data_IF_979536242258
#
_entry.id   IF_979536242258
#
_cell.length_a   1.000
_cell.length_b   1.000
_cell.length_c   1.000
_cell.angle_alpha   90.00
_cell.angle_beta   90.00
_cell.angle_gamma   90.00
#
_symmetry.space_group_name_H-M   'P 1'
#
loop_
_entity.id
_entity.type
_entity.pdbx_description
1 polymer ?
#
# COMPACT_ATOMS: atom_id res chain seq x y z
N UNK A 1 -69.94 2.09 4.39
CA UNK A 1 -68.32 2.73 5.13
C UNK A 1 -67.15 1.81 4.76
N UNK A 2 -66.09 3.49 4.49
CA UNK A 2 -65.08 2.94 3.29
C UNK A 2 -64.14 2.42 4.38
N UNK A 3 -63.53 1.37 4.17
CA UNK A 3 -61.93 0.73 4.87
C UNK A 3 -61.38 1.50 4.06
N UNK A 4 -60.24 2.01 4.75
CA UNK A 4 -58.60 1.96 4.23
C UNK A 4 -57.91 2.10 5.61
N UNK A 5 -57.14 0.71 4.99
CA UNK A 5 -55.85 0.77 6.27
C UNK A 5 -54.76 1.04 5.19
N UNK A 6 -53.73 2.04 6.16
CA UNK A 6 -52.60 2.49 5.64
C UNK A 6 -51.50 1.45 5.95
N UNK A 7 -51.12 0.66 5.40
CA UNK A 7 -50.38 0.14 4.73
C UNK A 7 -49.13 0.94 5.07
N UNK A 8 -48.03 0.65 6.65
CA UNK A 8 -47.17 1.10 6.28
C UNK A 8 -45.40 0.48 5.46
N UNK A 9 -45.43 0.64 4.71
CA UNK A 9 -43.96 -0.07 4.37
C UNK A 9 -42.75 0.55 5.07
N UNK A 10 -42.65 -0.61 5.85
CA UNK A 10 -41.19 0.04 6.45
C UNK A 10 -40.80 -0.19 5.25
N UNK A 11 -39.32 0.80 4.81
CA UNK A 11 -38.62 0.69 3.83
C UNK A 11 -37.18 0.48 4.92
N UNK A 12 -36.68 -0.90 4.69
CA UNK A 12 -35.56 -1.22 5.04
C UNK A 12 -34.67 -0.96 4.08
N UNK A 13 -34.34 -0.39 3.99
CA UNK A 13 -32.91 0.27 3.50
C UNK A 13 -32.01 -0.57 3.66
N UNK A 14 -31.77 -1.65 2.89
CA UNK A 14 -30.59 -2.59 3.33
C UNK A 14 -29.73 -1.78 2.70
N UNK A 15 -28.45 -0.72 3.29
CA UNK A 15 -27.72 -0.54 2.97
C UNK A 15 -26.68 -1.93 2.51
N UNK A 16 -26.79 -1.92 1.48
CA UNK A 16 -25.69 -3.00 0.38
C UNK A 16 -24.49 -2.16 1.00
N UNK A 17 -24.13 -2.47 2.31
CA UNK A 17 -22.71 -2.39 2.66
C UNK A 17 -21.82 -2.73 1.04
N UNK A 18 -20.96 -1.45 0.68
CA UNK A 18 -19.55 -1.98 -0.53
C UNK A 18 -19.00 -2.97 0.48
N UNK A 19 -18.97 -4.07 -0.49
CA UNK A 19 -18.22 -5.45 -0.12
C UNK A 19 -17.40 -5.18 -1.08
N UNK A 20 -16.20 -4.75 -1.01
CA UNK A 20 -15.28 -4.31 -2.26
C UNK A 20 -14.29 -6.02 -1.97
N UNK A 21 -14.21 -6.76 -2.27
CA UNK A 21 -13.27 -7.31 -2.19
C UNK A 21 -12.72 -8.22 -3.60
N UNK A 22 -11.39 -9.36 -3.48
CA UNK A 22 -10.77 -10.57 -4.08
C UNK A 22 -12.49 -10.77 -4.81
N UNK A 23 -12.19 -11.22 -6.44
CA UNK A 23 -12.70 -11.64 -7.15
C UNK A 23 -12.27 -12.77 -7.60
N UNK A 24 -11.14 -12.81 -7.34
CA UNK A 24 -10.83 -14.64 -7.61
C UNK A 24 -9.89 -14.87 -6.49
N UNK A 25 -8.90 -16.38 -6.23
CA UNK A 25 -7.72 -16.81 -5.88
C UNK A 25 -7.06 -15.95 -5.92
N UNK A 26 -6.05 -15.55 -5.05
CA UNK A 26 -4.79 -15.09 -5.10
C UNK A 26 -3.47 -15.38 -5.25
N UNK A 27 -2.11 -15.08 -5.46
CA UNK A 27 -1.06 -15.86 -4.89
C UNK A 27 -0.60 -16.99 -6.15
N UNK A 28 0.46 -17.39 -6.00
CA UNK A 28 1.07 -18.34 -6.90
C UNK A 28 0.36 -19.93 -6.92
N UNK A 29 0.29 -20.46 -8.44
CA UNK A 29 -0.36 -21.22 -8.88
C UNK A 29 0.04 -22.89 -8.12
N UNK A 30 1.46 -22.70 -8.11
CA UNK A 30 2.77 -24.29 -7.87
C UNK A 30 3.27 -23.37 -6.60
N UNK A 31 3.62 -23.96 -5.61
CA UNK A 31 4.29 -23.52 -4.58
C UNK A 31 5.78 -23.96 -4.52
N UNK A 32 6.78 -23.14 -3.72
CA UNK A 32 7.89 -22.89 -4.02
C UNK A 32 8.85 -24.16 -3.89
N UNK A 33 8.49 -25.38 -2.86
CA UNK A 33 9.25 -26.15 -2.95
C UNK A 33 8.54 -27.63 -4.11
N UNK A 34 7.56 -27.19 -5.19
CA UNK A 34 7.17 -27.62 -6.38
C UNK A 34 8.40 -26.93 -7.68
N UNK A 35 8.32 -25.69 -7.81
CA UNK A 35 9.10 -25.00 -8.83
C UNK A 35 10.59 -25.35 -8.00
N UNK A 36 11.38 -25.59 -7.17
CA UNK A 36 12.35 -25.60 -6.78
C UNK A 36 12.92 -27.16 -6.87
N UNK A 37 11.78 -28.13 -6.76
CA UNK A 37 11.81 -29.55 -7.23
C UNK A 37 12.03 -29.69 -8.89
N UNK A 38 11.78 -28.95 -9.57
CA UNK A 38 12.01 -28.92 -11.16
C UNK A 38 13.80 -28.34 -10.98
N UNK A 39 13.96 -27.59 -10.67
CA UNK A 39 15.64 -26.55 -10.88
C UNK A 39 15.91 -25.96 -9.65
N UNK A 40 16.90 -25.91 -9.53
CA UNK A 40 17.31 -24.85 -8.29
C UNK A 40 18.35 -24.00 -9.16
N UNK A 41 18.40 -23.00 -9.06
CA UNK A 41 19.71 -21.99 -9.40
C UNK A 41 19.97 -21.20 -8.62
N UNK A 42 21.10 -21.99 -7.80
CA UNK A 42 21.73 -20.97 -6.88
C UNK A 42 22.68 -20.14 -7.44
N UNK A 43 22.36 -18.75 -7.32
CA UNK A 43 23.24 -17.79 -8.15
C UNK A 43 24.88 -17.80 -7.99
N UNK A 44 25.50 -18.42 -6.29
CA UNK A 44 27.19 -18.75 -6.19
C UNK A 44 27.43 -19.73 -7.63
N UNK A 45 26.53 -20.94 -7.91
CA UNK A 45 27.05 -21.45 -9.51
C UNK A 45 26.92 -21.07 -10.22
N UNK A 46 26.52 -19.31 -10.66
CA UNK A 46 26.64 -19.05 -11.64
C UNK A 46 27.94 -17.51 -11.21
N UNK A 47 28.66 -17.21 -10.86
CA UNK A 47 29.66 -16.62 -10.23
C UNK A 47 29.66 -15.59 -9.09
N UNK A 48 27.86 -15.64 -8.51
CA UNK A 48 27.96 -14.51 -7.34
C UNK A 48 29.23 -15.14 -6.62
N UNK A 49 29.34 -13.40 -5.73
CA UNK A 49 30.24 -13.65 -4.56
C UNK A 49 29.44 -12.58 -3.72
N UNK A 50 29.21 -13.59 -2.37
CA UNK A 50 29.07 -12.84 -0.65
C UNK A 50 29.53 -11.75 -0.23
N UNK A 51 30.22 -10.61 -0.74
CA UNK A 51 31.01 -9.46 -0.20
C UNK A 51 31.07 -7.96 -0.10
N UNK A 52 29.11 -7.83 -0.26
CA UNK A 52 28.76 -6.25 -0.87
C UNK A 52 29.36 -5.65 -1.92
N UNK A 53 30.55 -5.65 -2.66
CA UNK A 53 31.47 -5.57 -3.58
C UNK A 53 30.87 -5.49 -4.89
N UNK A 54 31.21 -7.08 -4.74
CA UNK A 54 31.12 -7.53 -6.50
C UNK A 54 29.91 -7.68 -6.91
N UNK A 55 29.78 -6.83 -8.21
CA UNK A 55 28.43 -6.57 -8.83
C UNK A 55 28.20 -8.31 -9.32
N UNK A 56 26.48 -8.41 -8.64
CA UNK A 56 25.98 -9.78 -8.68
C UNK A 56 24.73 -9.59 -9.44
N UNK A 57 24.49 -8.66 -10.08
CA UNK A 57 23.59 -8.76 -11.23
C UNK A 57 23.71 -9.69 -12.57
N UNK A 58 24.74 -9.83 -12.77
CA UNK A 58 25.21 -10.86 -13.95
C UNK A 58 24.72 -12.24 -13.85
N UNK A 59 25.38 -12.54 -12.21
CA UNK A 59 25.09 -13.48 -11.76
C UNK A 59 23.30 -14.36 -12.04
N UNK A 60 22.83 -13.54 -11.10
CA UNK A 60 21.17 -13.10 -10.90
C UNK A 60 20.84 -13.58 -12.07
N UNK A 61 21.21 -13.03 -12.98
CA UNK A 61 20.52 -12.86 -14.63
C UNK A 61 20.69 -14.31 -15.40
N UNK A 62 22.12 -14.78 -14.77
CA UNK A 62 22.60 -16.39 -15.61
C UNK A 62 21.70 -17.15 -15.08
N UNK A 63 21.64 -17.08 -13.98
CA UNK A 63 21.09 -18.07 -12.83
C UNK A 63 19.40 -18.26 -13.25
N UNK A 64 18.83 -16.86 -13.39
CA UNK A 64 17.73 -16.98 -13.96
C UNK A 64 17.07 -17.45 -15.34
N UNK A 65 17.88 -17.10 -16.10
CA UNK A 65 17.78 -17.38 -18.00
C UNK A 65 18.24 -18.80 -17.71
N UNK A 66 18.79 -19.61 -16.97
CA UNK A 66 18.94 -20.90 -16.89
C UNK A 66 18.03 -21.93 -16.38
N UNK A 67 17.23 -21.28 -15.10
CA UNK A 67 16.09 -21.78 -14.24
C UNK A 67 14.88 -21.81 -15.29
N UNK A 68 14.34 -20.29 -16.09
CA UNK A 68 13.59 -20.06 -16.72
C UNK A 68 12.94 -21.03 -18.14
N UNK A 69 14.04 -22.42 -18.32
CA UNK A 69 13.97 -23.07 -19.34
C UNK A 69 13.14 -24.40 -19.46
N UNK A 70 13.41 -24.18 -17.71
CA UNK A 70 12.20 -25.29 -17.26
C UNK A 70 11.43 -25.30 -16.79
N UNK A 71 11.16 -23.98 -15.83
CA UNK A 71 10.70 -23.40 -14.60
C UNK A 71 11.78 -23.74 -13.49
N UNK A 72 11.76 -23.12 -12.16
CA UNK A 72 12.56 -23.61 -10.84
C UNK A 72 12.68 -22.26 -9.72
N UNK A 73 13.65 -22.06 -9.10
CA UNK A 73 13.82 -21.17 -8.13
C UNK A 73 15.00 -20.88 -8.47
N UNK A 74 15.40 -19.06 -8.60
CA UNK A 74 16.44 -18.73 -8.32
C UNK A 74 16.62 -18.67 -7.10
N UNK A 75 17.75 -19.31 -6.16
CA UNK A 75 17.97 -18.86 -4.94
C UNK A 75 19.29 -17.91 -4.53
N UNK A 76 19.22 -16.88 -3.57
CA UNK A 76 20.15 -15.81 -3.53
C UNK A 76 20.19 -16.21 -1.72
N UNK A 77 21.21 -16.98 -1.20
CA UNK A 77 21.99 -17.70 -0.41
C UNK A 77 21.87 -16.80 0.59
N UNK A 78 22.09 -17.09 2.50
CA UNK A 78 22.51 -16.21 2.93
C UNK A 78 24.02 -15.88 2.93
N UNK A 79 23.68 -14.52 3.06
CA UNK A 79 25.21 -13.39 2.55
C UNK A 79 25.14 -11.90 2.27
N UNK A 80 25.93 -11.12 1.86
CA UNK A 80 26.31 -9.98 1.54
C UNK A 80 26.18 -9.15 0.36
N UNK A 81 25.19 -9.54 -0.91
CA UNK A 81 25.30 -9.33 -2.17
C UNK A 81 25.31 -8.06 -2.98
N UNK A 82 26.71 -7.68 -3.53
CA UNK A 82 26.17 -5.66 -4.11
C UNK A 82 25.44 -6.09 -5.39
N UNK A 83 25.18 -5.00 -6.20
CA UNK A 83 24.48 -5.12 -7.31
C UNK A 83 24.76 -3.87 -7.92
N UNK A 84 25.72 -3.90 -8.64
CA UNK A 84 26.08 -2.89 -10.08
C UNK A 84 25.08 -2.80 -11.04
N UNK A 85 24.91 -3.85 -11.68
CA UNK A 85 24.10 -4.15 -13.09
C UNK A 85 22.18 -4.41 -12.54
N UNK A 86 21.37 -3.39 -13.00
CA UNK A 86 20.25 -4.22 -12.91
C UNK A 86 19.74 -4.88 -14.08
N UNK A 87 18.83 -5.73 -13.04
CA UNK A 87 18.25 -7.09 -13.46
C UNK A 87 16.89 -6.47 -14.26
N UNK A 88 16.52 -7.23 -15.27
CA UNK A 88 14.91 -7.34 -16.04
C UNK A 88 14.87 -8.75 -16.17
N UNK A 89 13.66 -9.73 -15.53
CA UNK A 89 13.68 -11.14 -15.47
C UNK A 89 12.34 -11.30 -15.71
N UNK A 90 12.37 -12.04 -16.84
CA UNK A 90 10.99 -12.49 -17.76
C UNK A 90 11.22 -13.88 -17.39
N UNK A 91 9.80 -14.69 -17.96
CA UNK A 91 10.13 -16.04 -18.16
C UNK A 91 8.67 -16.74 -18.43
N UNK A 92 8.50 -17.66 -19.24
CA UNK A 92 7.00 -17.84 -19.30
C UNK A 92 6.66 -19.31 -19.00
N UNK A 93 7.72 -19.85 -17.82
CA UNK A 93 7.42 -20.63 -17.40
C UNK A 93 7.48 -20.45 -15.03
N UNK A 94 6.53 -21.10 -14.72
CA UNK A 94 6.50 -20.87 -13.34
C UNK A 94 8.01 -20.98 -12.73
N UNK A 95 8.26 -19.63 -11.89
CA UNK A 95 9.50 -19.20 -11.27
C UNK A 95 8.82 -19.20 -9.72
N UNK A 96 9.83 -19.05 -9.18
CA UNK A 96 10.45 -18.47 -7.59
C UNK A 96 11.69 -17.93 -7.65
N UNK A 97 12.12 -16.91 -6.26
CA UNK A 97 12.95 -16.07 -6.90
C UNK A 97 13.26 -15.88 -4.82
N UNK A 98 13.72 -17.21 -4.39
CA UNK A 98 14.21 -16.79 -3.02
C UNK A 98 15.46 -16.35 -2.58
N UNK A 99 14.72 -15.39 -1.75
CA UNK A 99 16.28 -14.16 -1.24
C UNK A 99 16.15 -14.38 0.09
N UNK A 100 17.14 -15.38 0.98
CA UNK A 100 17.96 -15.53 1.99
C UNK A 100 19.32 -15.02 2.59
N UNK A 101 19.76 -13.62 1.38
CA UNK A 101 20.52 -12.68 1.56
C UNK A 101 20.12 -11.56 1.53
N UNK A 102 21.17 -10.91 1.67
CA UNK A 102 20.79 -9.10 1.40
C UNK A 102 21.41 -8.79 0.03
N UNK A 103 20.62 -7.88 -0.61
CA UNK A 103 21.41 -7.21 -1.94
C UNK A 103 21.72 -5.81 -1.35
N UNK A 104 22.82 -5.17 -1.71
CA UNK A 104 23.04 -3.65 -1.57
C UNK A 104 23.22 -3.35 -2.93
N UNK A 105 22.78 -2.24 -3.02
CA UNK A 105 22.97 -1.37 -4.31
C UNK A 105 24.57 -0.81 -4.00
N UNK A 106 25.08 -1.12 -5.32
CA UNK A 106 26.35 -0.34 -5.53
C UNK A 106 26.54 0.53 -7.00
N UNK A 107 25.46 0.41 -7.38
CA UNK A 107 25.39 0.80 -8.79
C UNK A 107 24.31 1.97 -8.87
N UNK A 108 24.64 3.15 -9.67
CA UNK A 108 24.14 4.30 -9.94
C UNK A 108 23.41 4.54 -11.19
N UNK A 109 22.93 3.77 -11.94
CA UNK A 109 21.90 4.12 -13.32
C UNK A 109 20.13 4.02 -12.50
N UNK A 110 19.60 5.21 -13.66
CA UNK A 110 18.47 4.80 -13.83
C UNK A 110 17.71 3.83 -13.48
N UNK A 111 16.36 4.01 -13.11
CA UNK A 111 15.30 2.71 -13.92
C UNK A 111 15.13 1.73 -12.65
N UNK A 112 14.59 0.58 -12.69
CA UNK A 112 14.48 -0.62 -11.38
C UNK A 112 15.47 -1.26 -11.33
N UNK A 113 16.05 -1.61 -10.21
CA UNK A 113 17.38 -2.33 -9.75
C UNK A 113 16.81 -3.89 -9.93
N UNK A 114 15.44 -4.10 -9.67
CA UNK A 114 14.98 -5.19 -10.25
C UNK A 114 13.81 -5.35 -10.74
N UNK A 115 13.46 -5.97 -11.82
CA UNK A 115 12.54 -5.32 -12.42
C UNK A 115 12.09 -6.88 -13.19
N UNK A 116 10.69 -7.44 -12.56
CA UNK A 116 9.98 -9.00 -12.83
C UNK A 116 8.94 -8.89 -13.54
N UNK A 117 8.99 -8.96 -14.87
CA UNK A 117 8.02 -8.66 -16.12
C UNK A 117 7.51 -10.36 -16.94
N UNK A 118 6.04 -10.05 -17.28
CA UNK A 118 5.40 -10.74 -18.52
C UNK A 118 5.90 -12.29 -17.45
N UNK A 119 5.40 -12.71 -16.23
CA UNK A 119 5.31 -13.36 -15.21
C UNK A 119 4.06 -14.22 -14.82
N UNK A 120 3.88 -15.28 -14.78
CA UNK A 120 2.39 -16.04 -14.08
C UNK A 120 3.20 -17.11 -13.62
N UNK A 121 2.88 -17.60 -12.19
CA UNK A 121 2.70 -18.31 -11.56
C UNK A 121 4.09 -18.00 -10.95
N UNK A 122 4.68 -16.62 -10.24
CA UNK A 122 5.37 -16.61 -9.78
C UNK A 122 5.48 -16.29 -8.25
N UNK A 123 6.40 -16.00 -7.82
CA UNK A 123 6.42 -15.92 -6.20
C UNK A 123 8.23 -15.55 -5.80
N UNK A 124 8.08 -14.62 -4.98
CA UNK A 124 9.44 -13.88 -4.79
C UNK A 124 9.07 -13.42 -2.79
N UNK A 125 10.11 -14.48 -2.13
CA UNK A 125 10.01 -14.87 -0.73
C UNK A 125 11.61 -14.91 0.38
N UNK A 126 11.70 -14.76 1.28
CA UNK A 126 12.91 -15.00 2.08
C UNK A 126 12.65 -16.53 2.89
N UNK A 127 12.92 -17.19 2.73
CA UNK A 127 12.74 -18.70 4.27
C UNK A 127 13.12 -18.23 5.27
N UNK A 128 13.90 -17.20 5.59
CA UNK A 128 14.38 -17.21 7.06
C UNK A 128 13.61 -15.71 7.14
N UNK A 129 13.21 -14.72 6.69
CA UNK A 129 11.87 -13.59 6.84
C UNK A 129 13.11 -12.69 7.02
N UNK A 130 14.12 -12.81 6.60
CA UNK A 130 15.55 -11.64 7.00
C UNK A 130 16.10 -11.04 5.30
N UNK A 131 15.99 -11.54 3.98
CA UNK A 131 15.79 -11.24 3.05
C UNK A 131 16.02 -9.61 2.40
N UNK A 132 16.55 -8.75 2.23
CA UNK A 132 16.45 -7.65 2.15
C UNK A 132 16.99 -7.37 1.06
N UNK A 133 16.69 -5.81 0.48
CA UNK A 133 17.02 -4.81 -0.27
C UNK A 133 17.71 -3.45 0.29
N UNK A 134 18.76 -3.63 0.22
CA UNK A 134 19.30 -2.19 0.85
C UNK A 134 19.11 -1.68 -0.10
N UNK A 135 18.78 -0.55 -0.47
CA UNK A 135 19.28 0.50 -2.17
C UNK A 135 19.93 1.52 -1.57
N UNK A 136 20.46 2.04 -0.43
CA UNK A 136 21.15 3.01 -0.02
C UNK A 136 21.28 4.52 -0.87
N UNK A 137 19.41 4.83 -0.42
CA UNK A 137 19.27 5.92 -1.23
C UNK A 137 19.50 7.31 -0.78
N UNK A 138 19.94 7.44 0.68
CA UNK A 138 20.81 8.37 1.32
C UNK A 138 21.87 8.80 0.15
N UNK A 139 22.55 7.96 -0.49
CA UNK A 139 23.80 8.60 -1.30
C UNK A 139 23.57 9.46 -2.24
N UNK A 140 21.92 9.32 -2.67
CA UNK A 140 21.18 10.07 -3.49
C UNK A 140 20.41 11.53 -2.80
N UNK A 141 19.90 10.86 -1.53
CA UNK A 141 19.37 12.20 -0.91
C UNK A 141 19.87 13.50 -0.06
N UNK A 142 21.53 12.73 0.66
CA UNK A 142 22.14 13.42 1.10
C UNK A 142 22.53 14.51 -0.23
N UNK A 143 22.27 15.03 -1.60
CA UNK A 143 22.42 15.78 -2.38
C UNK A 143 21.60 16.12 -3.21
N UNK A 144 20.19 16.08 -2.44
CA UNK A 144 18.91 16.44 -2.80
C UNK A 144 18.74 15.70 -4.42
N UNK A 145 19.18 14.26 -4.56
CA UNK A 145 18.85 13.71 -5.97
C UNK A 145 17.88 12.48 -5.33
N UNK A 146 16.87 11.98 -6.35
CA UNK A 146 16.64 10.82 -6.27
C UNK A 146 17.81 10.01 -7.38
N UNK A 147 17.23 8.16 -7.66
CA UNK A 147 17.99 7.64 -8.08
C UNK A 147 17.35 5.92 -8.32
N UNK A 148 17.85 5.55 -9.05
CA UNK A 148 17.19 4.17 -9.34
C UNK A 148 15.69 3.88 -8.08
N UNK A 149 14.50 2.79 -8.59
CA UNK A 149 13.78 2.46 -7.73
C UNK A 149 14.45 0.82 -7.20
N UNK A 150 13.78 -0.08 -6.04
CA UNK A 150 14.19 -1.24 -5.85
C UNK A 150 13.40 -2.11 -6.93
N UNK A 151 12.25 -2.11 -6.48
CA UNK A 151 11.16 -3.44 -7.22
C UNK A 151 10.13 -3.01 -8.10
N UNK A 152 10.47 -3.50 -9.43
CA UNK A 152 9.28 -3.53 -10.01
C UNK A 152 8.38 -4.77 -10.66
N UNK A 153 7.20 -4.99 -10.21
CA UNK A 153 6.70 -6.10 -11.06
C UNK A 153 5.82 -5.44 -12.12
N UNK A 154 5.64 -5.69 -13.02
CA UNK A 154 4.82 -5.28 -14.42
C UNK A 154 4.24 -6.79 -15.18
N UNK A 155 2.87 -6.15 -15.36
CA UNK A 155 2.44 -7.35 -15.96
C UNK A 155 2.64 -8.83 -15.20
N UNK A 156 2.83 -9.23 -13.91
CA UNK A 156 2.85 -10.40 -13.41
C UNK A 156 1.43 -10.88 -12.90
N UNK A 157 1.15 -12.12 -13.14
CA UNK A 157 -0.42 -13.02 -12.86
C UNK A 157 -0.36 -14.13 -11.93
N UNK A 158 -0.96 -14.17 -10.91
CA UNK A 158 -1.17 -15.42 -10.24
C UNK A 158 0.55 -15.18 -9.19
N UNK A 159 0.62 -14.59 -8.62
CA UNK A 159 1.73 -14.07 -7.75
C UNK A 159 1.66 -13.72 -6.26
N UNK A 160 2.33 -13.87 -5.26
CA UNK A 160 3.27 -13.46 -4.31
C UNK A 160 4.53 -12.75 -3.76
N UNK A 161 4.58 -11.97 -3.20
CA UNK A 161 5.91 -11.53 -3.07
C UNK A 161 5.78 -11.31 -1.03
N UNK A 162 6.54 -11.80 -0.01
CA UNK A 162 6.29 -12.19 1.14
C UNK A 162 7.69 -12.51 2.07
N UNK A 163 7.80 -11.98 3.57
CA UNK A 163 8.88 -12.09 3.58
C UNK A 163 10.48 -11.25 3.99
N UNK A 164 10.26 -10.54 2.56
CA UNK A 164 10.85 -9.72 2.77
C UNK A 164 11.14 -7.66 2.74
N UNK A 165 12.37 -7.63 3.12
CA UNK A 165 12.60 -6.13 3.71
C UNK A 165 13.12 -5.31 2.42
N UNK A 166 12.75 -3.87 2.21
CA UNK A 166 12.93 -2.75 0.82
C UNK A 166 13.30 -1.68 2.26
N UNK A 167 14.68 -0.91 1.58
CA UNK A 167 15.38 -0.73 2.72
C UNK A 167 15.77 0.47 2.14
N UNK A 168 15.81 1.83 2.03
CA UNK A 168 16.17 2.99 1.73
C UNK A 168 16.57 3.24 0.56
N UNK A 169 15.11 2.87 -0.42
CA UNK A 169 15.22 3.50 -2.16
C UNK A 169 15.83 4.28 -2.11
N UNK A 170 16.57 4.76 -3.25
CA UNK A 170 16.57 5.78 -3.50
C UNK A 170 15.54 6.77 -4.35
N UNK A 171 14.49 6.07 -5.24
CA UNK A 171 13.36 6.69 -5.30
C UNK A 171 11.99 5.43 -4.66
N UNK A 172 11.46 5.16 -5.75
CA UNK A 172 10.18 4.17 -5.16
C UNK A 172 10.80 2.81 -4.53
N UNK A 173 9.96 2.46 -3.80
CA UNK A 173 10.52 1.20 -3.28
C UNK A 173 9.81 -0.08 -3.77
N UNK A 174 8.48 -0.47 -4.37
CA UNK A 174 7.66 -0.78 -4.56
C UNK A 174 6.30 -0.64 -5.70
N UNK A 175 6.98 -1.09 -7.06
CA UNK A 175 5.60 -0.66 -7.33
C UNK A 175 5.01 -1.98 -8.52
N UNK A 176 3.49 -2.59 -8.54
CA UNK A 176 3.16 -3.32 -8.69
C UNK A 176 2.29 -2.68 -9.90
N UNK A 177 2.59 -3.15 -11.56
CA UNK A 177 2.27 -2.82 -12.33
C UNK A 177 1.49 -3.47 -13.06
N UNK A 178 0.26 -3.09 -13.33
CA UNK A 178 -0.69 -3.77 -14.27
C UNK A 178 -0.72 -5.41 -13.58
N UNK A 179 -0.80 -5.73 -12.70
CA UNK A 179 -0.63 -6.90 -12.35
C UNK A 179 -2.08 -7.56 -11.95
N UNK A 180 -2.06 -9.03 -11.69
CA UNK A 180 -3.30 -9.46 -11.29
C UNK A 180 -2.86 -10.79 -10.70
N UNK A 181 -4.26 -11.14 -9.66
CA UNK A 181 -4.26 -12.71 -8.83
C UNK A 181 -2.86 -12.60 -7.98
N UNK A 182 -2.83 -11.37 -7.60
CA UNK A 182 -1.70 -11.19 -6.32
C UNK A 182 -1.61 -11.40 -4.90
N UNK A 183 -0.79 -11.60 -4.28
CA UNK A 183 -0.65 -11.29 -2.93
C UNK A 183 0.84 -11.04 -2.16
N UNK A 184 0.53 -9.74 -1.21
CA UNK A 184 1.45 -9.13 -0.85
C UNK A 184 1.66 -9.07 0.72
N UNK A 185 2.86 -9.61 1.30
CA UNK A 185 2.30 -9.24 2.85
C UNK A 185 3.68 -9.66 3.40
N UNK A 186 3.66 -9.78 4.77
CA UNK A 186 5.03 -10.11 5.65
C UNK A 186 6.09 -9.25 5.22
N UNK A 187 5.51 -7.52 4.73
CA UNK A 187 7.20 -7.07 4.48
C UNK A 187 7.39 -5.76 5.24
N UNK A 188 8.29 -5.43 5.42
CA UNK A 188 9.15 -4.18 6.03
C UNK A 188 9.41 -3.54 4.87
N UNK A 189 8.85 -2.12 5.11
CA UNK A 189 9.53 -1.61 3.91
C UNK A 189 9.92 0.04 4.75
N UNK A 190 11.36 0.11 4.72
CA UNK A 190 11.66 1.45 5.67
C UNK A 190 12.83 2.33 4.42
N UNK A 191 11.99 3.51 3.91
CA UNK A 191 12.72 4.58 3.21
C UNK A 191 13.22 6.09 3.97
N UNK A 192 13.53 6.89 3.67
CA UNK A 192 14.26 8.53 4.09
C UNK A 192 12.67 9.40 3.98
N UNK A 193 12.76 10.45 4.93
CA UNK A 193 12.24 11.22 5.20
C UNK A 193 11.44 12.27 3.92
N UNK A 194 11.63 12.13 2.96
CA UNK A 194 11.05 12.89 1.71
C UNK A 194 10.22 12.74 1.22
N UNK A 195 9.33 13.25 0.50
CA UNK A 195 8.59 12.90 -0.77
C UNK A 195 9.22 12.54 -1.91
N UNK A 196 8.30 11.57 -2.97
CA UNK A 196 9.65 10.76 -4.18
C UNK A 196 9.80 8.84 -3.47
N UNK A 197 9.21 9.01 -1.83
CA UNK A 197 9.91 7.82 -1.59
C UNK A 197 9.02 6.52 -1.52
N UNK A 198 7.81 6.35 -1.79
CA UNK A 198 6.45 5.53 -2.31
C UNK A 198 7.03 4.21 -2.11
N UNK A 199 6.08 3.52 -0.91
CA UNK A 199 6.19 2.77 -0.17
C UNK A 199 5.34 1.21 -1.32
N UNK A 200 4.45 1.26 -1.49
CA UNK A 200 3.84 0.08 -2.71
C UNK A 200 3.07 1.18 -3.07
N UNK A 201 3.41 1.21 -4.62
CA UNK A 201 2.06 1.88 -5.74
C UNK A 201 1.59 0.77 -6.22
N UNK A 202 0.67 0.43 -6.48
CA UNK A 202 -0.39 -0.32 -7.11
C UNK A 202 -1.76 -0.20 -7.89
N UNK A 203 -1.30 -0.98 -9.40
CA UNK A 203 -2.72 -0.83 -10.12
C UNK A 203 -2.66 -2.40 -10.67
N UNK A 204 -3.68 -2.80 -10.76
CA UNK A 204 -4.07 -4.24 -11.13
C UNK A 204 -5.44 -4.77 -10.74
N UNK A 205 -5.43 -5.94 -10.78
CA UNK A 205 -7.28 -6.56 -10.55
C UNK A 205 -6.58 -7.93 -9.71
N UNK A 206 -7.59 -7.74 -8.65
CA UNK A 206 -7.64 -8.87 -7.77
C UNK A 206 -6.19 -9.52 -7.10
N UNK A 207 -5.84 -8.45 -6.32
CA UNK A 207 -5.07 -8.22 -5.51
C UNK A 207 -4.93 -8.03 -4.01
N UNK A 208 -4.61 -8.50 -3.32
CA UNK A 208 -4.15 -8.79 -1.82
C UNK A 208 -3.49 -8.25 -0.99
N UNK A 209 -3.35 -6.96 -0.29
CA UNK A 209 -1.86 -6.39 0.26
C UNK A 209 -2.21 -6.48 2.00
N UNK A 210 -1.74 -7.11 2.44
CA UNK A 210 -1.86 -7.44 4.04
C UNK A 210 -0.42 -7.51 5.02
N UNK A 211 -0.67 -7.03 6.43
CA UNK A 211 0.71 -6.90 6.97
C UNK A 211 1.56 -6.50 6.15
N UNK A 212 1.41 -5.47 6.04
CA UNK A 212 3.04 -4.56 5.58
C UNK A 212 3.15 -3.32 6.84
N UNK A 213 4.37 -2.95 6.90
CA UNK A 213 4.57 -2.20 7.66
C UNK A 213 5.39 -0.95 6.87
N UNK A 214 5.20 0.11 6.26
CA UNK A 214 5.70 1.28 5.72
C UNK A 214 6.35 2.44 6.64
N UNK A 215 7.79 2.73 6.44
CA UNK A 215 8.12 4.11 7.05
C UNK A 215 9.34 4.89 5.53
N UNK A 216 8.51 6.09 5.89
CA UNK A 216 9.18 7.36 4.41
C UNK A 216 8.17 8.40 4.38
N UNK A 217 8.13 9.30 3.65
CA UNK A 217 7.20 10.56 4.09
C UNK A 217 6.83 10.86 2.20
N UNK A 218 6.04 9.94 1.90
CA UNK A 218 5.30 9.53 0.97
C UNK A 218 4.35 8.26 0.85
N UNK A 219 3.74 7.52 -0.73
CA UNK A 219 3.13 6.99 -0.71
C UNK A 219 3.28 5.71 0.49
N UNK A 220 2.14 5.43 1.40
CA UNK A 220 2.20 4.00 2.38
C UNK A 220 1.77 2.24 1.41
N UNK A 221 0.70 2.19 1.35
CA UNK A 221 0.31 1.65 0.21
C UNK A 221 -0.79 2.27 -0.74
N UNK A 222 -0.63 2.68 -1.65
CA UNK A 222 -1.08 3.26 -2.86
C UNK A 222 -2.05 2.64 -4.32
N UNK A 223 -3.08 3.68 -3.86
CA UNK A 223 -3.71 2.55 -5.64
C UNK A 223 -3.95 3.52 -6.11
N UNK A 224 -3.10 3.13 -7.82
CA UNK A 224 -3.30 4.18 -9.14
C UNK A 224 -4.44 3.35 -10.03
N UNK A 225 -4.34 4.00 -10.97
CA UNK A 225 -5.16 3.96 -12.39
C UNK A 225 -4.59 2.95 -13.65
N UNK A 226 -5.18 2.03 -14.27
CA UNK A 226 -6.91 1.72 -13.60
C UNK A 226 -6.72 0.44 -12.43
N UNK A 227 -7.40 0.04 -11.48
CA UNK A 227 -7.56 -0.85 -10.47
C UNK A 227 -8.92 -1.49 -10.02
N UNK A 228 -9.02 -2.56 -9.47
CA UNK A 228 -10.38 -3.64 -9.36
C UNK A 228 -10.17 -4.43 -8.81
N UNK A 229 -11.26 -4.50 -7.78
CA UNK A 229 -10.78 -5.58 -6.79
C UNK A 229 -10.00 -5.67 -5.61
N UNK A 230 -9.58 -4.92 -5.32
CA UNK A 230 -8.53 -4.86 -4.33
C UNK A 230 -8.89 -5.27 -3.03
N UNK A 231 -8.25 -6.05 -1.98
CA UNK A 231 -8.42 -5.49 -0.62
C UNK A 231 -6.90 -5.43 0.27
N UNK A 232 -7.04 -4.56 0.89
CA UNK A 232 -5.74 -4.22 1.70
C UNK A 232 -5.83 -3.54 3.11
N UNK A 233 -5.56 -4.57 3.98
CA UNK A 233 -5.89 -4.95 5.25
C UNK A 233 -4.16 -4.82 5.81
N UNK A 234 -4.58 -4.62 7.56
CA UNK A 234 -3.50 -4.96 8.26
C UNK A 234 -2.10 -3.77 7.72
N UNK A 235 -2.20 -2.69 7.58
CA UNK A 235 -1.08 -1.96 7.18
C UNK A 235 -0.83 -0.83 8.55
N UNK A 236 0.41 -0.70 8.63
CA UNK A 236 0.88 0.06 9.48
C UNK A 236 1.86 1.05 8.56
N UNK A 237 1.51 2.54 8.75
CA UNK A 237 2.37 3.48 8.26
C UNK A 237 2.72 3.81 8.87
N UNK A 238 4.15 3.61 9.41
CA UNK A 238 4.82 4.13 10.58
C UNK A 238 5.55 5.38 10.14
N UNK A 239 5.32 6.64 9.99
CA UNK A 239 5.79 7.84 10.04
C UNK A 239 6.00 7.46 8.43
N UNK A 240 4.65 7.96 7.83
CA UNK A 240 4.99 7.85 6.11
C UNK A 240 4.12 9.14 5.11
N UNK A 241 3.62 8.97 4.48
CA UNK A 241 3.09 10.02 3.69
C UNK A 241 1.39 9.50 4.12
N UNK A 242 1.29 8.58 4.23
CA UNK A 242 0.00 7.56 4.49
C UNK A 242 -0.40 7.14 3.14
N UNK A 243 -1.84 6.16 3.53
CA UNK A 243 -2.30 5.55 2.37
C UNK A 243 -3.09 6.62 1.19
N UNK A 244 -3.49 6.13 -0.01
CA UNK A 244 -3.91 7.28 -0.84
C UNK A 244 -4.76 6.62 -1.68
N UNK A 245 -5.37 7.33 -3.34
CA UNK A 245 -5.40 6.85 -4.48
C UNK A 245 -5.25 7.94 -5.04
N UNK A 246 -4.52 7.85 -6.42
CA UNK A 246 -4.21 8.59 -7.44
C UNK A 246 -2.28 8.75 -7.29
N UNK A 247 -2.05 10.29 -7.94
CA UNK A 247 -2.63 11.44 -8.97
C UNK A 247 -3.65 10.52 -10.01
N UNK A 248 -5.09 11.29 -9.68
CA UNK A 248 -5.89 10.56 -10.83
C UNK A 248 -6.28 11.57 -11.76
N UNK A 249 -6.64 10.97 -13.46
CA UNK A 249 -6.12 12.05 -14.43
C UNK A 249 -7.29 11.43 -15.47
N UNK A 250 -6.78 11.19 -16.74
CA UNK A 250 -8.19 11.09 -17.83
C UNK A 250 -8.56 9.70 -17.57
N UNK A 251 -9.94 9.13 -17.82
CA UNK A 251 -10.27 7.81 -18.07
C UNK A 251 -9.65 7.03 -17.18
N UNK A 252 -10.20 7.43 -15.56
CA UNK A 252 -10.53 6.70 -14.50
C UNK A 252 -10.88 5.52 -14.25
N UNK A 253 -10.47 4.56 -13.83
CA UNK A 253 -11.63 3.63 -13.84
C UNK A 253 -10.87 2.71 -12.79
N UNK A 254 -11.70 2.87 -11.42
CA UNK A 254 -10.90 2.70 -10.18
C UNK A 254 -12.38 2.07 -9.79
N UNK A 255 -12.55 1.06 -8.94
CA UNK A 255 -13.83 0.16 -8.48
C UNK A 255 -13.49 -0.69 -7.24
N UNK A 256 -14.17 -1.07 -6.70
CA UNK A 256 -14.48 -2.33 -5.83
C UNK A 256 -12.94 -2.58 -5.08
N UNK A 257 -12.81 -1.31 -4.20
CA UNK A 257 -11.41 -1.42 -3.48
C UNK A 257 -11.85 -1.36 -2.16
N UNK A 258 -11.03 -1.84 -1.35
CA UNK A 258 -11.74 -2.10 0.46
C UNK A 258 -10.02 -1.96 0.92
N UNK A 259 -9.96 -0.84 1.77
CA UNK A 259 -9.34 -0.92 3.21
C UNK A 259 -10.01 -1.40 4.66
N UNK A 260 -9.03 -1.63 4.99
CA UNK A 260 -9.50 -2.16 6.44
C UNK A 260 -8.36 -2.54 7.76
N UNK A 261 -8.35 -2.46 8.80
CA UNK A 261 -7.19 -2.43 9.70
C UNK A 261 -5.91 -1.47 9.29
N UNK A 262 -6.54 -0.10 9.18
CA UNK A 262 -5.06 0.93 9.00
C UNK A 262 -4.81 1.78 9.98
N UNK A 263 -3.56 1.45 10.22
CA UNK A 263 -2.36 1.92 11.33
C UNK A 263 -1.88 2.92 11.15
N UNK A 264 -1.90 4.78 11.29
CA UNK A 264 -0.92 5.52 10.63
C UNK A 264 -0.98 6.43 11.88
N UNK A 265 0.51 6.97 11.98
CA UNK A 265 0.97 7.55 13.28
C UNK A 265 2.13 8.55 12.59
N UNK A 266 2.06 10.05 13.01
CA UNK A 266 2.74 11.21 12.26
C UNK A 266 3.23 11.23 10.91
N UNK A 267 2.15 10.49 10.12
CA UNK A 267 1.91 10.85 8.32
C UNK A 267 1.29 11.59 8.09
N UNK A 268 1.07 12.09 6.75
CA UNK A 268 0.52 13.37 6.11
C UNK A 268 -0.61 12.99 6.24
N UNK A 269 -0.98 12.37 5.69
CA UNK A 269 -2.94 12.04 6.03
C UNK A 269 -2.96 10.36 6.59
N UNK A 270 -3.92 10.13 7.03
CA UNK A 270 -4.45 8.55 7.22
C UNK A 270 -5.15 7.55 6.08
N UNK A 271 -5.80 8.60 4.91
CA UNK A 271 -5.83 8.38 3.53
C UNK A 271 -6.11 9.91 2.50
N UNK A 272 -5.78 9.68 1.26
CA UNK A 272 -6.37 10.49 1.01
C UNK A 272 -6.52 10.70 -0.52
N UNK A 273 -7.79 10.84 -1.13
CA UNK A 273 -7.94 10.92 -2.56
C UNK A 273 -6.94 11.96 -3.20
N UNK A 274 -6.31 11.77 -4.66
CA UNK A 274 -5.85 13.26 -5.11
C UNK A 274 -6.19 12.88 -6.57
N UNK A 275 -6.67 14.09 -7.31
CA UNK A 275 -7.21 14.61 -8.70
C UNK A 275 -7.42 16.35 -8.87
N UNK A 276 -6.84 16.69 -9.96
CA UNK A 276 -7.43 18.07 -10.28
C UNK A 276 -7.62 18.21 -11.91
N UNK A 277 -9.06 18.00 -12.14
CA UNK A 277 -9.67 18.04 -13.51
C UNK A 277 -9.66 16.47 -13.79
N UNK A 278 -9.62 16.19 -15.26
CA UNK A 278 -9.40 14.57 -15.92
C UNK A 278 -10.83 14.17 -15.82
N UNK A 279 -10.72 12.99 -16.01
CA UNK A 279 -12.45 12.13 -16.45
C UNK A 279 -12.24 11.11 -15.68
N UNK A 280 -13.47 10.01 -15.62
CA UNK A 280 -13.88 8.98 -15.35
C UNK A 280 -14.43 8.43 -14.34
N UNK A 281 -14.06 7.40 -13.39
CA UNK A 281 -14.85 7.17 -12.42
C UNK A 281 -14.07 6.39 -11.12
N UNK A 282 -14.25 7.11 -9.69
CA UNK A 282 -14.05 5.81 -8.60
C UNK A 282 -15.06 5.71 -8.04
N UNK A 283 -15.46 4.36 -8.05
CA UNK A 283 -16.52 3.96 -7.11
C UNK A 283 -16.65 2.74 -6.33
N UNK A 284 -17.95 2.43 -5.55
CA UNK A 284 -17.39 1.07 -4.84
C UNK A 284 -16.27 1.11 -4.24
N UNK A 285 -16.03 2.26 -2.66
CA UNK A 285 -14.77 2.31 -2.12
C UNK A 285 -15.28 1.78 -0.69
N UNK A 286 -14.53 1.36 0.45
CA UNK A 286 -14.75 0.89 1.13
C UNK A 286 -13.71 1.35 2.14
N UNK A 287 -13.49 2.42 3.03
CA UNK A 287 -12.45 2.36 3.90
C UNK A 287 -13.10 1.94 5.61
N UNK A 288 -12.53 1.03 6.28
CA UNK A 288 -13.09 0.72 7.37
C UNK A 288 -11.73 0.47 8.56
N UNK A 289 -11.93 0.74 9.51
CA UNK A 289 -11.23 0.30 10.49
C UNK A 289 -9.96 1.28 10.74
N UNK A 290 -10.10 2.22 10.40
CA UNK A 290 -9.07 3.43 10.24
C UNK A 290 -8.66 3.65 12.09
N UNK A 291 -6.95 3.88 12.52
CA UNK A 291 -6.70 4.00 13.08
C UNK A 291 -5.59 5.21 13.52
N UNK A 292 -5.65 6.34 13.87
CA UNK A 292 -4.49 6.72 13.99
C UNK A 292 -4.14 8.51 14.63
N UNK A 293 -2.77 8.86 15.24
CA UNK A 293 -2.70 10.15 15.52
C UNK A 293 -1.61 11.25 15.18
N UNK A 294 -1.31 11.83 15.36
CA UNK A 294 -0.68 12.97 15.24
C UNK A 294 -0.49 13.32 13.66
N UNK A 295 -1.23 12.67 12.77
CA UNK A 295 -1.40 12.72 10.99
C UNK A 295 -1.94 14.34 10.97
N UNK A 296 -1.19 14.83 9.61
CA UNK A 296 -1.59 16.10 9.45
C UNK A 296 -3.27 16.26 8.96
N UNK A 297 -3.26 15.21 7.84
CA UNK A 297 -4.67 15.13 7.60
C UNK A 297 -5.05 13.71 8.47
N UNK A 298 -6.73 13.79 7.81
CA UNK A 298 -7.04 12.50 8.44
C UNK A 298 -8.05 11.85 7.09
N UNK A 299 -8.90 12.16 7.07
CA UNK A 299 -9.70 11.80 5.62
C UNK A 299 -9.69 12.62 4.34
N UNK A 300 -9.21 12.95 3.45
CA UNK A 300 -8.72 13.81 2.43
C UNK A 300 -9.01 13.72 1.48
N UNK A 301 -10.61 13.66 0.46
CA UNK A 301 -11.15 13.74 -0.50
C UNK A 301 -10.40 15.62 -1.09
N UNK A 302 -9.43 15.20 -2.02
CA UNK A 302 -9.30 16.46 -2.70
C UNK A 302 -9.25 16.46 -4.21
N UNK A 303 -10.14 16.85 -4.19
CA UNK A 303 -11.04 16.94 -6.14
C UNK A 303 -9.77 18.03 -7.21
N UNK A 304 -9.39 18.75 -5.55
CA UNK A 304 -8.23 19.96 -6.63
C UNK A 304 -7.28 20.36 -6.04
N UNK A 305 -6.53 19.15 -5.87
CA UNK A 305 -5.25 18.49 -5.30
C UNK A 305 -4.29 20.00 -5.66
N UNK A 306 -3.61 20.90 -5.31
CA UNK A 306 -2.83 21.93 -5.45
C UNK A 306 -1.46 21.15 -5.95
N UNK A 307 -1.06 19.91 -5.58
CA UNK A 307 0.52 19.44 -5.99
C UNK A 307 0.63 19.06 -6.75
N UNK A 308 -0.57 18.55 -7.89
CA UNK A 308 -0.73 18.40 -9.31
C UNK A 308 -1.19 19.86 -10.24
N UNK A 309 -0.68 19.90 -11.71
CA UNK A 309 -1.52 20.66 -12.76
C UNK A 309 -2.73 20.35 -12.63
N UNK A 310 -4.09 21.16 -13.02
CA UNK A 310 -4.95 20.91 -14.08
C UNK A 310 -5.31 20.18 -14.78
N UNK A 311 -5.64 19.11 -15.13
CA UNK A 311 -5.69 17.74 -16.34
C UNK A 311 -7.10 18.40 -17.04
N UNK A 312 -6.95 18.69 -18.66
CA UNK A 312 -8.28 18.76 -18.82
C UNK A 312 -9.18 17.99 -18.66
N UNK A 313 -10.80 18.09 -18.59
CA UNK A 313 -11.62 17.68 -18.13
C UNK A 313 -12.80 18.03 -17.09
N UNK A 314 -13.88 17.41 -17.06
CA UNK A 314 -14.47 18.41 -16.17
C UNK A 314 -14.22 18.01 -14.32
N UNK A 315 -13.62 16.85 -14.08
CA UNK A 315 -13.18 15.75 -12.98
C UNK A 315 -13.62 14.27 -13.01
N UNK A 316 -12.97 13.74 -11.89
CA UNK A 316 -12.92 12.67 -12.03
C UNK A 316 -14.47 12.55 -11.25
N UNK A 317 -15.60 11.65 -11.39
CA UNK A 317 -16.93 11.02 -10.74
C UNK A 317 -16.69 10.28 -9.70
N UNK A 318 -16.68 10.76 -7.86
CA UNK A 318 -16.56 10.19 -7.23
C UNK A 318 -17.73 9.56 -6.32
N UNK A 319 -18.32 8.23 -6.41
CA UNK A 319 -19.55 7.91 -5.81
C UNK A 319 -19.15 6.39 -5.37
N UNK A 320 -20.42 6.38 -4.42
CA UNK A 320 -20.89 5.05 -3.91
C UNK A 320 -19.16 4.38 -2.48
N UNK A 321 -19.16 5.50 -1.84
CA UNK A 321 -17.71 5.42 -1.03
C UNK A 321 -18.44 5.19 0.75
N UNK A 322 -17.81 4.21 1.18
CA UNK A 322 -17.85 4.07 2.65
C UNK A 322 -16.55 4.43 3.88
N UNK A 323 -17.11 5.09 4.56
CA UNK A 323 -15.78 5.50 5.57
C UNK A 323 -16.15 5.18 6.99
N UNK A 324 -15.89 4.40 7.46
CA UNK A 324 -16.69 3.56 8.69
C UNK A 324 -15.33 3.24 10.19
N UNK A 325 -15.58 3.62 10.85
CA UNK A 325 -14.71 3.27 12.49
C UNK A 325 -13.33 3.67 12.39
N UNK A 326 -13.46 4.99 11.92
CA UNK A 326 -12.36 5.72 12.09
C UNK A 326 -12.21 6.50 13.64
N UNK A 327 -10.71 5.77 14.25
CA UNK A 327 -10.27 7.00 15.56
C UNK A 327 -9.29 7.09 15.57
N UNK A 328 -9.34 7.97 16.99
CA UNK A 328 -7.69 8.51 17.58
C UNK A 328 -7.54 10.19 17.33
N UNK A 329 -6.57 10.83 16.53
CA UNK A 329 -6.09 12.05 16.83
C UNK A 329 -5.66 12.33 15.53
N UNK A 330 -5.47 13.71 15.16
CA UNK A 330 -5.67 14.93 14.09
C UNK A 330 -4.24 15.70 14.54
N UNK A 331 -2.82 16.01 14.19
CA UNK A 331 -2.41 17.13 14.79
C UNK A 331 -3.00 18.76 15.19
N UNK A 332 -3.83 19.30 14.54
CA UNK A 332 -4.30 20.23 14.58
C UNK A 332 -6.10 20.16 13.70
N UNK A 333 -6.62 19.73 14.39
CA UNK A 333 -8.30 19.82 14.00
C UNK A 333 -8.64 21.02 13.72
N UNK A 334 -8.35 22.62 13.53
CA UNK A 334 -8.96 23.33 12.77
C UNK A 334 -8.13 23.98 11.54
N UNK A 335 -7.08 23.51 11.68
CA UNK A 335 -6.25 23.77 10.39
C UNK A 335 -6.11 23.18 9.43
N UNK A 336 -6.32 21.47 9.58
CA UNK A 336 -6.58 20.37 9.05
C UNK A 336 -7.55 19.63 9.85
N UNK A 337 -8.98 19.58 9.13
CA UNK A 337 -9.98 19.13 9.78
C UNK A 337 -9.92 17.76 9.80
N UNK A 338 -10.23 16.51 10.81
CA UNK A 338 -10.43 15.16 10.27
C UNK A 338 -11.30 14.74 9.25
N UNK A 339 -12.03 15.51 8.75
CA UNK A 339 -12.99 15.44 7.24
C UNK A 339 -12.96 16.81 6.36
N UNK A 340 -12.38 15.92 5.43
CA UNK A 340 -12.25 17.30 4.09
C UNK A 340 -12.55 16.30 2.96
N UNK A 341 -14.23 16.82 2.27
CA UNK A 341 -14.28 16.54 1.25
C UNK A 341 -13.93 17.82 0.24
N UNK A 342 -13.17 17.79 -1.02
CA UNK A 342 -13.05 18.90 -1.77
C UNK A 342 -13.87 18.67 -2.86
N UNK A 343 -14.60 18.30 -3.12
CA UNK A 343 -15.09 18.22 -4.90
C UNK A 343 -15.68 19.28 -6.00
N UNK A 344 -15.09 19.31 -7.05
CA UNK A 344 -15.55 20.03 -7.90
C UNK A 344 -17.58 20.13 -8.23
N UNK A 345 -17.70 21.75 -8.70
CA UNK A 345 -19.33 21.95 -8.53
C UNK A 345 -20.25 21.23 -9.68
N UNK A 346 -19.17 20.88 -10.55
CA UNK A 346 -20.05 20.90 -12.30
C UNK A 346 -19.50 18.85 -11.78
N UNK A 347 -18.92 18.46 -10.81
CA UNK A 347 -18.79 17.41 -10.89
C UNK A 347 -18.80 16.49 -9.00
N UNK A 348 -19.72 16.74 -8.78
CA UNK A 348 -19.61 16.52 -7.14
C UNK A 348 -20.15 15.03 -6.78
N UNK A 349 -19.19 14.66 -5.62
CA UNK A 349 -19.21 13.46 -5.08
C UNK A 349 -20.29 12.82 -4.47
N UNK A 350 -20.93 11.82 -4.80
CA UNK A 350 -22.48 11.46 -4.12
C UNK A 350 -22.06 9.68 -4.20
N UNK A 351 -23.41 10.01 -2.84
CA UNK A 351 -23.36 8.44 -2.36
C UNK A 351 -22.42 7.85 -1.26
N UNK A 352 -21.73 9.23 -0.75
CA UNK A 352 -20.74 8.99 0.46
C UNK A 352 -21.23 8.92 2.01
N UNK A 353 -21.01 7.96 2.77
CA UNK A 353 -21.33 7.47 3.32
C UNK A 353 -20.53 7.22 4.97
N UNK A 354 -20.42 8.07 5.77
CA UNK A 354 -19.41 8.47 6.97
C UNK A 354 -20.22 7.93 8.29
N UNK A 355 -19.76 6.99 8.66
CA UNK A 355 -20.25 6.23 9.88
C UNK A 355 -19.09 5.98 10.53
N UNK A 356 -19.46 6.24 12.37
CA UNK A 356 -18.57 5.98 13.44
C UNK A 356 -16.89 6.70 13.23
N UNK A 357 -17.30 7.86 13.18
CA UNK A 357 -16.27 8.69 12.99
C UNK A 357 -15.98 9.67 14.20
N UNK A 358 -14.80 9.22 15.01
CA UNK A 358 -13.92 9.92 16.27
C UNK A 358 -12.47 10.10 16.46
N UNK A 359 -12.08 10.54 15.32
CA UNK A 359 -10.78 11.44 15.50
C UNK A 359 -10.90 12.47 15.80
N UNK A 360 -10.38 13.14 17.18
CA UNK A 360 -10.10 14.11 17.79
C UNK A 360 -9.30 15.38 17.10
N UNK A 361 -8.42 15.55 18.31
CA UNK A 361 -6.70 17.06 17.78
C UNK A 361 -6.42 17.00 19.29
N UNK A 362 -4.79 17.12 18.65
CA UNK A 362 -3.81 16.97 19.76
C UNK A 362 -3.69 18.60 20.38
N UNK A 363 -4.54 19.37 18.71
CA UNK A 363 -4.78 20.75 19.43
C UNK A 363 -6.03 21.66 19.82
N UNK A 364 -6.52 21.92 20.68
CA UNK A 364 -8.16 22.58 20.86
C UNK A 364 -9.07 21.52 21.26
N UNK A 365 -9.81 21.94 22.14
CA UNK A 365 -11.10 21.19 22.02
C UNK A 365 -12.47 20.79 20.91
N UNK A 366 -12.50 21.42 19.84
CA UNK A 366 -13.21 20.95 19.36
C UNK A 366 -12.08 20.76 17.53
N UNK A 367 -12.84 19.89 16.35
CA UNK A 367 -12.02 19.75 15.26
C UNK A 367 -13.61 20.58 14.44
N UNK A 368 -13.04 20.56 12.80
CA UNK A 368 -13.83 21.11 11.77
C UNK A 368 -13.76 19.92 11.32
N UNK A 369 -15.12 19.30 10.39
CA UNK A 369 -15.46 18.96 9.07
C UNK A 369 -15.91 19.68 7.95
N UNK A 370 -15.18 19.58 6.78
CA UNK A 370 -15.10 20.56 5.58
C UNK A 370 -15.65 19.53 5.02
N UNK A 371 -17.37 20.13 4.06
CA UNK A 371 -17.62 19.63 2.98
C UNK A 371 -17.64 20.75 1.83
N UNK A 372 -17.57 20.57 0.39
CA UNK A 372 -17.86 21.52 -0.59
C UNK A 372 -17.78 19.99 -1.39
N UNK A 373 -19.63 20.49 -2.06
CA UNK A 373 -20.23 19.72 -3.28
C UNK A 373 -20.31 18.13 -2.78
N UNK A 374 -20.08 17.17 -1.66
CA UNK A 374 -20.70 16.21 -1.38
C UNK A 374 -21.91 15.74 -0.83
N UNK A 375 -22.40 14.81 -1.23
CA UNK A 375 -23.18 14.44 -1.20
C UNK A 375 -23.27 12.87 -0.65
N UNK A 376 -24.48 12.53 0.61
CA UNK A 376 -24.59 11.51 1.24
C UNK A 376 -25.18 11.22 2.51
N UNK A 377 -24.76 10.82 3.35
CA UNK A 377 -24.89 10.10 4.76
C UNK A 377 -23.66 10.61 5.98
N UNK A 378 -23.92 11.24 6.75
CA UNK A 378 -22.97 11.44 8.00
C UNK A 378 -22.47 12.73 8.16
N UNK A 379 -21.52 13.27 9.10
CA UNK A 379 -20.54 14.51 9.11
C UNK A 379 -21.33 15.43 8.63
N UNK A 380 -20.70 15.70 8.17
CA UNK A 380 -21.04 17.70 6.93
C UNK A 380 -21.66 17.27 5.81
N UNK A 381 -21.82 16.09 5.09
CA UNK A 381 -22.17 15.67 3.80
C UNK A 381 -23.45 16.21 3.94
N UNK A 382 -24.20 16.54 2.35
CA UNK A 382 -25.34 17.07 2.53
C UNK A 382 -26.52 16.15 1.66
N UNK A 383 -27.47 16.02 1.81
CA UNK A 383 -28.33 15.15 1.40
C UNK A 383 -28.75 15.14 -0.05
N UNK A 384 -29.29 14.50 -0.85
CA UNK A 384 -29.35 14.82 -2.00
C UNK A 384 -27.79 14.59 -3.27
N UNK A 385 -28.35 15.09 -4.19
CA UNK A 385 -26.80 14.77 -5.57
C UNK A 385 -27.05 16.08 -5.98
N UNK A 386 -27.34 17.11 -5.77
CA UNK A 386 -27.55 18.38 -6.56
C UNK A 386 -27.46 19.78 -5.64
N UNK A 387 -26.58 20.54 -6.51
CA UNK A 387 -26.55 22.33 -6.06
C UNK A 387 -25.48 22.69 -5.00
N UNK A 388 -24.09 23.63 -6.12
CA UNK A 388 -23.34 23.67 -5.42
C UNK A 388 -23.43 24.44 -3.25
N UNK A 389 -22.50 23.71 -3.07
CA UNK A 389 -22.31 24.36 -1.53
C UNK A 389 -21.12 24.12 -0.97
N UNK A 390 -20.71 24.82 0.23
CA UNK A 390 -19.64 24.77 1.23
C UNK A 390 -20.17 24.69 2.62
N UNK A 391 -19.45 23.72 3.13
CA UNK A 391 -20.08 23.96 4.78
C UNK A 391 -18.50 23.62 5.72
N UNK A 392 -18.26 24.11 6.51
CA UNK A 392 -17.84 23.46 7.96
C UNK A 392 -18.54 23.70 9.19
N UNK A 393 -18.27 22.23 9.38
CA UNK A 393 -19.31 22.20 10.87
C UNK A 393 -17.91 21.85 11.95
N UNK A 394 -18.30 22.62 12.92
CA UNK A 394 -17.17 22.17 14.34
C UNK A 394 -17.95 21.58 15.26
N UNK A 395 -17.51 20.41 15.37
CA UNK A 395 -17.46 19.80 16.70
C UNK A 395 -17.02 19.12 17.92
N UNK A 396 -17.00 18.98 19.27
CA UNK A 396 -16.44 18.62 20.18
C UNK A 396 -15.40 17.35 19.14
N UNK A 397 -13.86 17.56 20.00
CA UNK A 397 -13.00 16.61 19.42
C UNK A 397 -12.86 15.93 20.28
N UNK A 398 -13.88 14.97 21.12
CA UNK A 398 -13.85 13.75 21.61
C UNK A 398 -13.09 12.32 20.78
N UNK A 399 -12.22 12.15 21.08
CA UNK A 399 -11.45 10.88 20.67
C UNK A 399 -11.82 9.89 21.34
N UNK A 400 -11.90 8.54 20.49
CA UNK A 400 -11.62 7.59 21.55
C UNK A 400 -10.67 7.20 21.88
N UNK A 401 -10.17 6.38 23.32
CA UNK A 401 -9.09 5.98 23.44
C UNK A 401 -8.41 4.77 21.96
N UNK A 402 -7.12 5.35 21.11
CA UNK A 402 -7.12 4.65 20.28
C UNK A 402 -6.01 3.53 20.86
N UNK A 403 -5.79 2.38 21.10
CA UNK A 403 -4.34 1.49 21.15
C UNK A 403 -3.19 1.85 20.03
N UNK A 404 -1.98 1.81 20.82
CA UNK A 404 -0.90 2.24 19.74
C UNK A 404 -0.14 1.23 19.39
N UNK A 405 0.77 1.08 18.31
CA UNK A 405 1.70 0.17 18.25
C UNK A 405 2.74 0.04 19.06
N UNK A 406 3.53 -0.90 19.01
CA UNK A 406 4.49 -0.67 19.44
C UNK A 406 5.78 -0.62 18.56
N UNK A 407 6.67 -0.42 19.04
CA UNK A 407 7.75 0.66 17.87
C UNK A 407 7.90 1.38 16.95
N UNK A 408 6.65 2.46 17.13
CA UNK A 408 6.75 3.87 16.68
C UNK A 408 7.69 4.75 16.26
N UNK A 409 7.95 5.00 15.22
CA UNK A 409 9.20 6.10 15.39
C UNK A 409 9.01 7.33 15.38
N UNK A 410 9.33 8.00 16.88
CA UNK A 410 9.82 9.38 17.19
C UNK A 410 10.10 10.73 16.57
N UNK A 411 10.74 10.25 15.24
CA UNK A 411 11.41 10.82 14.47
C UNK A 411 11.65 10.22 12.78
N UNK A 412 11.59 10.84 11.91
CA UNK A 412 11.39 10.18 10.61
C UNK A 412 13.12 9.95 10.25
N UNK A 413 13.30 8.87 9.16
CA UNK A 413 14.26 8.18 9.18
C UNK A 413 14.82 9.25 8.32
N UNK A 414 16.63 9.76 8.28
CA UNK A 414 17.55 10.57 8.00
C UNK A 414 17.15 10.47 6.51
N UNK A 415 17.91 11.37 6.21
CA UNK A 415 18.06 11.64 4.21
C UNK A 415 19.54 11.30 4.35
N UNK A 416 20.92 11.25 5.40
CA UNK A 416 21.99 11.47 5.13
C UNK A 416 22.68 10.39 5.51
N UNK A 417 22.55 9.81 5.83
CA UNK A 417 22.85 8.50 6.72
C UNK A 417 22.26 6.95 6.12
N UNK A 418 22.59 6.05 6.16
CA UNK A 418 22.22 4.63 5.80
C UNK A 418 21.06 4.76 6.97
N UNK A 419 19.83 3.86 6.13
CA UNK A 419 18.53 3.17 7.32
C UNK A 419 19.05 1.98 7.75
N UNK A 420 18.79 1.43 8.65
CA UNK A 420 18.85 0.30 9.01
C UNK A 420 18.25 -0.81 8.34
N UNK A 421 18.27 -2.28 8.22
CA UNK A 421 17.57 -2.87 7.61
C UNK A 421 16.55 -3.56 8.76
N UNK A 422 15.41 -3.20 8.78
CA UNK A 422 14.16 -3.85 10.38
C UNK A 422 14.06 -5.34 10.02
N UNK A 423 13.42 -5.57 11.45
CA UNK A 423 12.65 -6.81 10.88
C UNK A 423 11.40 -7.02 10.68
N UNK A 424 10.41 -7.84 9.96
CA UNK A 424 9.74 -8.20 9.85
C UNK A 424 8.59 -8.29 11.02
N UNK A 425 7.45 -7.68 11.24
CA UNK A 425 6.78 -8.02 12.90
C UNK A 425 6.10 -8.30 12.70
N UNK A 426 5.41 -8.76 13.62
CA UNK A 426 3.99 -10.09 13.59
C UNK A 426 2.90 -9.67 13.85
N UNK A 427 2.47 -8.34 13.81
CA UNK A 427 1.37 -7.18 13.88
C UNK A 427 1.66 -6.18 13.62
N UNK A 428 0.19 -5.77 13.07
CA UNK A 428 0.35 -4.55 11.80
C UNK A 428 -0.80 -3.50 12.12
N UNK A 429 -1.62 -4.02 12.92
CA UNK A 429 -2.92 -2.88 13.44
C UNK A 429 -3.54 -3.64 14.54
N UNK A 430 -3.56 -2.58 16.06
CA UNK A 430 -3.50 -3.16 17.62
C UNK A 430 -4.69 -3.84 17.86
N UNK A 431 -4.33 -5.29 18.60
CA UNK A 431 -4.85 -6.07 18.61
C UNK A 431 -5.52 -7.03 17.69
N UNK A 432 -4.46 -7.16 16.55
CA UNK A 432 -4.82 -8.21 15.32
C UNK A 432 -3.27 -8.54 14.86
N UNK A 433 -3.48 -9.84 14.92
CA UNK A 433 -2.40 -10.97 14.67
C UNK A 433 -2.51 -10.72 12.92
N UNK A 434 -0.96 -10.97 12.41
CA UNK A 434 -0.78 -10.98 11.19
C UNK A 434 -1.63 -12.33 10.59
N UNK A 435 -2.29 -12.18 9.53
CA UNK A 435 -3.42 -13.11 8.93
C UNK A 435 -1.72 -14.42 8.53
N UNK A 436 -1.14 -13.68 7.93
CA UNK A 436 -0.07 -15.20 8.29
C UNK A 436 1.33 -15.26 8.76
N UNK A 437 1.71 -16.07 9.66
CA UNK A 437 2.71 -16.08 10.06
C UNK A 437 4.35 -16.17 9.21
N UNK A 438 5.26 -15.26 9.81
CA UNK A 438 6.30 -15.54 9.43
C UNK A 438 6.63 -16.79 8.78
N UNK A 439 7.67 -16.78 7.63
CA UNK A 439 8.36 -18.02 7.14
C UNK A 439 9.03 -18.31 8.21
N UNK A 440 9.64 -17.51 8.67
CA UNK A 440 11.09 -18.17 10.44
C UNK A 440 10.49 -18.52 11.38
N UNK A 441 8.53 -18.38 11.63
CA UNK A 441 8.41 -18.66 12.46
C UNK A 441 7.42 -20.04 12.55
N UNK A 442 7.07 -20.36 10.88
CA UNK A 442 6.38 -21.18 10.80
C UNK A 442 6.90 -22.28 11.00
N UNK A 443 8.47 -22.43 10.62
CA UNK A 443 9.48 -23.74 10.24
C UNK A 443 10.00 -23.80 11.41
N UNK A 444 9.79 -23.07 12.88
CA UNK A 444 9.91 -23.67 14.29
C UNK A 444 8.90 -24.00 14.86
N UNK A 445 7.46 -24.01 14.41
CA UNK A 445 6.27 -24.53 14.25
C UNK A 445 6.38 -26.19 14.53
N UNK A 446 6.55 -26.12 13.07
CA UNK A 446 6.82 -27.34 12.36
C UNK A 446 8.04 -28.63 13.17
N UNK A 447 9.36 -28.11 13.31
CA UNK A 447 10.10 -28.61 14.24
C UNK A 447 9.63 -29.07 15.81
N UNK A 448 8.91 -28.07 16.36
CA UNK A 448 8.60 -28.79 17.25
C UNK A 448 7.04 -29.62 17.23
N UNK A 449 6.80 -30.24 16.47
CA UNK A 449 5.50 -30.96 16.16
C UNK A 449 6.68 -32.35 15.78
N UNK A 450 7.42 -32.44 15.42
CA UNK A 450 7.93 -33.40 15.21
C UNK A 450 9.07 -34.21 16.27
N UNK A 451 8.61 -33.35 17.33
CA UNK A 451 9.47 -33.80 18.78
C UNK A 451 8.35 -34.04 19.81
N UNK A 452 6.75 -34.03 19.38
CA UNK A 452 5.94 -34.52 20.18
C UNK A 452 5.74 -35.64 19.85
#
# INVERSE_FOLDING_TARGET
MRHSFISALIAVGSAVQAAAQLNGKVGPLTTPSAKAAIKTCNIVDYGAKANAKTDNGPAIQKAWNDCRTSGGEVYVPEGDYGLGTWVTLTSSKPMSFRLDGIIYRIGTGGGNMFMFKHLEDFEFYSSTSKGAIQGYGYEFHKKDEYGPRILRFADVKSFSIHDVALVDSPAFHFSIDTCSDGEVYNMAIHGGNRGGLDGIDVWGTNIHIHDVEVSNKDECVTVKNPSDHLLIENIFCNWSGGCAMGSLATDTDIHDIEYNNIYTQRSNQMYMFKSYGGSGTVNNVALKNFAGHSNAYTLDLDAQWSSMKPIAGDGILYSNMTFSGWSGTCADGHQRGPIKFNCPADVPCTDMQVDDFTVGSNKGDTVEHVCKNAYGSGACLKKGDGGAYTTTQTVDAASAATPTMDGEIENGLGLTVSIAIPTIRPSFFPGVAAISPRMADASKAQATARLM
#
